data_IF_844677014234
#
_entry.id   IF_844677014234
#
_cell.length_a   1.000
_cell.length_b   1.000
_cell.length_c   1.000
_cell.angle_alpha   90.00
_cell.angle_beta   90.00
_cell.angle_gamma   90.00
#
_symmetry.space_group_name_H-M   'P 1'
#
loop_
_entity.id
_entity.type
_entity.pdbx_description
1 polymer ?
#
# COMPACT_ATOMS: atom_id res chain seq x y z
N UNK A 1 -18.37 5.54 13.60
CA UNK A 1 -17.53 5.74 12.81
C UNK A 1 -16.73 4.14 12.86
N UNK A 2 -16.96 3.51 12.28
CA UNK A 2 -16.03 1.79 12.24
C UNK A 2 -15.02 2.02 11.48
N UNK A 3 -13.43 2.05 12.23
CA UNK A 3 -12.27 1.49 11.98
C UNK A 3 -12.33 0.28 11.64
N UNK A 4 -13.16 -0.14 10.90
CA UNK A 4 -12.51 -1.80 10.55
C UNK A 4 -11.40 -1.91 10.31
N UNK A 5 -10.08 -2.13 11.21
CA UNK A 5 -9.00 -2.84 11.81
C UNK A 5 -9.35 -4.15 11.08
N UNK A 6 -9.35 -4.52 9.55
CA UNK A 6 -8.99 -6.18 9.13
C UNK A 6 -7.99 -6.44 9.51
N UNK A 7 -7.48 -7.20 10.15
CA UNK A 7 -6.60 -7.84 10.91
C UNK A 7 -5.93 -8.63 10.06
N UNK A 8 -6.32 -8.59 8.74
CA UNK A 8 -5.70 -9.12 7.52
C UNK A 8 -4.08 -9.09 7.78
N UNK A 9 -3.32 -10.00 8.13
CA UNK A 9 -1.82 -9.78 8.09
C UNK A 9 -1.16 -8.86 6.50
N UNK A 10 -0.59 -8.17 6.88
CA UNK A 10 -0.10 -7.19 5.72
C UNK A 10 0.62 -8.27 4.35
N UNK A 11 1.14 -9.49 4.76
CA UNK A 11 1.25 -10.51 4.00
C UNK A 11 0.40 -11.33 3.22
N UNK A 12 -1.16 -11.14 3.46
CA UNK A 12 -2.14 -11.72 2.92
C UNK A 12 -3.16 -11.25 2.10
N UNK A 13 -2.92 -9.38 2.14
CA UNK A 13 -3.56 -8.55 1.10
C UNK A 13 -2.83 -8.34 -0.11
N UNK A 14 -3.92 -8.80 -1.29
CA UNK A 14 -3.15 -8.95 -2.25
C UNK A 14 -2.63 -7.79 -2.79
N UNK A 15 -3.39 -6.31 -2.64
CA UNK A 15 -2.61 -5.26 -3.21
C UNK A 15 -1.89 -4.55 -2.34
N UNK A 16 -1.01 -4.55 -1.10
CA UNK A 16 -0.04 -4.77 -0.14
C UNK A 16 0.78 -5.43 -1.28
N UNK A 17 0.82 -6.67 -1.54
CA UNK A 17 1.86 -7.84 -1.57
C UNK A 17 2.38 -7.23 -2.69
N UNK A 18 0.79 -7.23 -3.80
CA UNK A 18 1.35 -6.07 -5.50
C UNK A 18 2.21 -5.34 -5.53
N UNK A 19 1.90 -4.25 -4.58
CA UNK A 19 2.76 -3.45 -4.44
C UNK A 19 4.23 -2.96 -4.18
N UNK A 20 4.25 -4.15 -2.95
CA UNK A 20 5.78 -4.77 -2.27
C UNK A 20 6.61 -5.56 -3.44
N UNK A 21 5.62 -6.16 -4.15
CA UNK A 21 6.22 -6.76 -5.44
C UNK A 21 6.80 -5.73 -6.69
N UNK A 22 5.82 -5.03 -6.88
CA UNK A 22 5.98 -4.15 -8.38
C UNK A 22 6.72 -2.86 -7.83
N UNK A 23 7.24 -2.76 -6.70
CA UNK A 23 7.52 -1.38 -6.14
C UNK A 23 8.39 -1.24 -5.19
N UNK A 24 9.74 -0.99 -4.75
CA UNK A 24 10.76 -0.80 -4.02
C UNK A 24 10.37 -0.85 -2.80
N UNK A 25 8.71 -0.30 -2.31
CA UNK A 25 8.31 -0.13 -1.05
C UNK A 25 7.96 -1.21 0.07
N UNK A 26 7.47 -1.07 1.43
CA UNK A 26 8.03 -2.33 2.38
C UNK A 26 6.12 -2.33 2.36
N UNK A 27 5.86 -3.56 2.70
CA UNK A 27 4.53 -3.64 3.14
C UNK A 27 3.80 -2.98 4.18
N UNK A 28 4.23 -2.07 5.01
CA UNK A 28 3.92 -1.82 5.70
C UNK A 28 3.58 -0.32 4.65
N UNK A 29 4.76 0.68 4.35
CA UNK A 29 4.30 2.01 3.45
C UNK A 29 3.15 1.49 2.08
N UNK A 30 3.17 0.40 1.77
CA UNK A 30 2.16 -0.22 0.97
C UNK A 30 0.64 -0.24 1.93
N UNK A 31 0.36 -0.52 3.11
CA UNK A 31 -0.75 -0.08 3.62
C UNK A 31 -0.72 1.17 3.81
N UNK A 32 0.08 1.85 4.30
CA UNK A 32 0.14 3.40 4.38
C UNK A 32 -0.39 4.25 3.29
N UNK A 33 -0.05 3.93 1.99
CA UNK A 33 -1.05 3.93 0.63
C UNK A 33 -2.23 3.78 0.53
N UNK A 34 -2.53 2.09 0.78
CA UNK A 34 -4.15 2.09 0.56
C UNK A 34 -4.79 2.76 1.80
N UNK A 35 -4.40 2.86 2.78
CA UNK A 35 -5.26 3.61 4.00
C UNK A 35 -5.53 5.57 3.55
N UNK A 36 -4.62 5.63 2.36
CA UNK A 36 -4.40 7.38 2.23
C UNK A 36 -5.05 7.70 1.63
N UNK A 37 -5.21 6.63 0.13
CA UNK A 37 -5.35 6.71 -1.65
C UNK A 37 -6.30 5.76 -1.87
N UNK A 38 -7.00 4.82 -1.18
CA UNK A 38 -7.68 3.43 -1.12
C UNK A 38 -7.11 2.68 -2.11
N UNK A 39 -7.64 1.73 -3.02
CA UNK A 39 -7.52 0.40 -3.79
C UNK A 39 -7.40 0.47 -4.72
N UNK A 40 -6.95 1.83 -5.47
CA UNK A 40 -6.75 2.25 -6.69
C UNK A 40 -5.20 2.06 -7.12
N UNK A 41 -5.19 0.92 -7.96
CA UNK A 41 -3.53 0.57 -8.18
C UNK A 41 -3.08 1.58 -9.11
N UNK A 42 -3.37 1.60 -9.72
CA UNK A 42 -2.92 2.79 -10.54
C UNK A 42 -2.31 4.26 -9.74
N UNK A 43 -3.14 4.80 -8.79
CA UNK A 43 -2.43 5.67 -8.16
C UNK A 43 -1.93 5.08 -7.45
N UNK A 44 -1.95 3.99 -6.69
CA UNK A 44 -0.84 3.50 -5.47
C UNK A 44 0.46 3.13 -6.32
N UNK A 45 0.50 2.94 -7.40
CA UNK A 45 1.85 2.49 -7.93
C UNK A 45 1.98 3.95 -8.63
N UNK A 46 1.69 5.25 -9.01
CA UNK A 46 2.31 6.50 -9.07
C UNK A 46 2.76 6.94 -8.35
N UNK A 47 1.89 7.15 -6.70
CA UNK A 47 2.60 7.06 -5.05
C UNK A 47 3.88 6.65 -4.40
N UNK A 48 3.37 5.00 -4.86
CA UNK A 48 4.63 4.57 -4.58
C UNK A 48 6.56 5.10 -5.18
N UNK A 49 5.99 5.25 -6.06
CA UNK A 49 6.92 5.35 -7.38
C UNK A 49 7.58 7.02 -6.14
N UNK A 50 6.42 7.81 -5.98
CA UNK A 50 7.19 9.47 -5.69
C UNK A 50 7.62 8.87 -4.20
N UNK A 51 7.57 8.09 -3.24
CA UNK A 51 7.76 7.52 -2.03
C UNK A 51 8.87 7.43 -2.06
N UNK A 52 9.54 6.50 -2.82
CA UNK A 52 10.76 6.43 -3.15
C UNK A 52 11.51 7.81 -3.30
N UNK A 53 11.25 8.67 -3.81
CA UNK A 53 12.11 9.80 -3.96
C UNK A 53 12.26 10.61 -3.46
N UNK A 54 11.56 10.66 -2.58
CA UNK A 54 11.66 11.87 -1.03
C UNK A 54 12.13 11.09 0.32
N UNK A 55 12.92 9.67 0.18
CA UNK A 55 13.60 8.89 1.45
C UNK A 55 14.95 8.89 0.93
#
# INVERSE_FOLDING_TARGET
MTKNQDTTPLTHDKDIKFLAENTDISPLQAQELIQKFGRNREVLLKEALKFKAEG
#
